data_IF_611170534705
#
_entry.id   IF_611170534705
#
_cell.length_a   1.000
_cell.length_b   1.000
_cell.length_c   1.000
_cell.angle_alpha   90.00
_cell.angle_beta   90.00
_cell.angle_gamma   90.00
#
_symmetry.space_group_name_H-M   'P 1'
#
loop_
_entity.id
_entity.type
_entity.pdbx_description
1 polymer ?
#
# COMPACT_ATOMS: atom_id res chain seq x y z
N UNK A 1 17.75 13.62 -7.45
CA UNK A 1 16.63 14.69 -6.76
C UNK A 1 17.45 14.46 -4.88
N UNK A 2 17.60 15.58 -4.93
CA UNK A 2 17.38 15.92 -3.09
C UNK A 2 16.17 15.76 -2.59
N UNK A 3 15.81 14.37 -1.82
CA UNK A 3 14.64 14.66 -0.86
C UNK A 3 14.73 15.43 -0.22
N UNK A 4 13.38 15.99 0.23
CA UNK A 4 13.19 17.39 1.65
C UNK A 4 13.03 16.28 2.71
N UNK A 5 13.94 17.00 3.72
CA UNK A 5 13.99 16.12 4.72
C UNK A 5 12.90 16.02 5.38
N UNK A 6 11.76 17.24 5.35
CA UNK A 6 10.76 16.92 5.53
C UNK A 6 9.91 15.67 5.26
N UNK A 7 9.97 15.14 3.99
CA UNK A 7 9.32 14.09 3.37
C UNK A 7 9.36 12.51 4.31
N UNK A 8 10.49 12.59 3.96
CA UNK A 8 11.73 11.11 4.98
C UNK A 8 10.98 11.01 6.51
N UNK A 9 10.84 12.50 6.61
CA UNK A 9 10.27 12.41 8.31
C UNK A 9 9.03 11.81 8.00
N UNK A 10 8.16 12.51 7.43
CA UNK A 10 6.42 12.29 7.43
C UNK A 10 6.19 10.57 6.55
N UNK A 11 7.10 10.25 5.83
CA UNK A 11 7.05 9.00 5.58
C UNK A 11 7.83 8.06 6.57
N UNK A 12 8.69 8.46 7.40
CA UNK A 12 9.13 7.27 8.55
C UNK A 12 8.10 7.23 9.43
N UNK A 13 7.36 8.56 9.86
CA UNK A 13 6.18 8.50 10.64
C UNK A 13 5.17 7.86 10.40
N UNK A 14 4.35 7.63 8.98
CA UNK A 14 3.30 7.47 8.75
C UNK A 14 3.77 5.29 8.49
N UNK A 15 4.48 5.50 8.14
CA UNK A 15 5.04 3.77 8.06
C UNK A 15 5.40 3.37 9.47
N UNK A 16 6.01 4.20 10.27
CA UNK A 16 5.62 3.37 11.66
C UNK A 16 4.80 3.61 12.61
N UNK A 17 3.73 4.30 12.15
CA UNK A 17 2.27 4.27 12.73
C UNK A 17 1.56 3.12 12.36
N UNK A 18 1.78 2.51 11.12
CA UNK A 18 1.33 1.65 10.49
C UNK A 18 2.02 0.38 10.80
N UNK A 19 3.16 0.06 11.10
CA UNK A 19 3.83 -1.03 11.51
C UNK A 19 3.55 -1.53 13.07
N UNK A 20 3.54 0.31 14.11
CA UNK A 20 3.18 -0.16 15.42
C UNK A 20 1.31 -0.88 15.38
N UNK A 21 0.27 -0.52 14.42
CA UNK A 21 -0.82 -1.11 14.20
C UNK A 21 -0.64 -2.47 13.71
N UNK A 22 -0.06 -2.89 12.98
CA UNK A 22 0.17 -3.84 12.24
C UNK A 22 0.57 -5.20 13.89
N UNK A 23 1.32 -4.55 14.34
CA UNK A 23 1.57 -5.41 15.48
C UNK A 23 0.99 -5.79 16.41
N UNK A 24 0.47 -4.80 16.89
CA UNK A 24 -0.46 -4.76 17.98
C UNK A 24 -1.95 -5.39 17.57
N UNK A 25 -2.13 -5.84 15.62
CA UNK A 25 -3.23 -6.73 15.42
C UNK A 25 -2.97 -7.91 14.95
N UNK A 26 -1.64 -7.97 14.64
CA UNK A 26 -0.84 -9.36 14.82
C UNK A 26 -1.00 -10.11 15.99
N UNK A 27 -0.53 -9.50 17.26
CA UNK A 27 -0.44 -9.50 18.51
C UNK A 27 -2.15 -10.01 18.92
N UNK A 28 -3.03 -9.38 18.59
CA UNK A 28 -4.24 -9.45 19.06
C UNK A 28 -4.58 -10.63 18.22
N UNK A 29 -4.68 -11.06 17.11
CA UNK A 29 -4.94 -11.96 16.25
C UNK A 29 -4.22 -13.36 16.48
N UNK A 30 -3.12 -13.62 16.96
CA UNK A 30 -2.22 -14.62 17.54
C UNK A 30 -2.91 -15.19 19.18
N UNK A 31 -3.23 -13.95 19.61
CA UNK A 31 -4.06 -14.66 21.06
C UNK A 31 -5.58 -14.65 20.64
N UNK A 32 -5.89 -14.35 19.89
CA UNK A 32 -7.71 -14.90 19.55
C UNK A 32 -7.17 -16.76 18.55
N UNK A 33 -6.03 -16.77 17.63
CA UNK A 33 -6.21 -17.74 17.18
C UNK A 33 -5.75 -18.83 18.50
N UNK A 34 -4.90 -18.49 19.14
CA UNK A 34 -4.71 -18.99 20.35
C UNK A 34 -5.89 -19.71 21.37
N UNK A 35 -7.05 -18.68 21.89
CA UNK A 35 -7.82 -18.77 22.35
C UNK A 35 -9.05 -19.66 21.83
N UNK A 36 -9.42 -19.62 20.55
CA UNK A 36 -10.34 -20.11 19.81
C UNK A 36 -10.18 -21.73 18.87
N UNK A 37 -8.58 -21.69 19.24
CA UNK A 37 -8.21 -23.16 17.87
C UNK A 37 -8.71 -24.23 17.92
N UNK A 38 -9.57 -24.54 19.32
CA UNK A 38 -9.90 -25.82 19.85
C UNK A 38 -11.28 -25.81 19.13
N UNK A 39 -11.62 -24.56 18.66
CA UNK A 39 -13.46 -24.87 19.05
C UNK A 39 -13.64 -24.07 17.20
N UNK A 40 -12.86 -24.07 16.90
CA UNK A 40 -12.88 -23.21 14.93
C UNK A 40 -13.02 -24.45 14.39
N UNK A 41 -13.59 -23.91 13.27
CA UNK A 41 -13.38 -25.83 12.18
C UNK A 41 -12.30 -24.94 11.19
N UNK A 42 -11.37 -26.32 11.08
CA UNK A 42 -11.10 -26.38 9.56
C UNK A 42 -10.71 -25.28 8.84
N UNK A 43 -11.95 -24.84 8.12
CA UNK A 43 -11.59 -23.53 7.36
C UNK A 43 -11.21 -22.20 7.62
N UNK A 44 -12.23 -22.10 8.96
CA UNK A 44 -12.01 -20.92 9.84
C UNK A 44 -10.49 -20.63 10.46
N UNK A 45 -9.50 -21.75 10.73
CA UNK A 45 -8.49 -21.81 11.23
C UNK A 45 -7.45 -21.85 10.06
N UNK A 46 -7.16 -22.10 8.53
CA UNK A 46 -7.04 -22.12 7.56
C UNK A 46 -7.47 -20.33 7.07
N UNK A 47 -8.52 -19.73 7.50
CA UNK A 47 -8.56 -18.43 7.03
C UNK A 47 -7.93 -17.10 7.73
N UNK A 48 -8.10 -17.74 9.38
CA UNK A 48 -7.51 -17.01 10.48
C UNK A 48 -5.82 -17.05 9.86
N UNK A 49 -5.08 -18.19 9.42
CA UNK A 49 -3.94 -18.21 9.32
C UNK A 49 -3.37 -17.46 8.69
N UNK A 50 -4.19 -17.75 6.91
CA UNK A 50 -3.86 -16.93 5.55
C UNK A 50 -3.85 -15.42 6.39
N UNK A 51 -5.04 -14.93 7.36
CA UNK A 51 -5.19 -13.50 7.36
C UNK A 51 -3.53 -13.31 8.28
N UNK A 52 -3.48 -14.33 8.90
CA UNK A 52 -2.01 -13.73 10.18
C UNK A 52 -0.68 -13.68 9.39
N UNK A 53 -0.86 -14.90 8.34
CA UNK A 53 0.55 -14.78 7.24
C UNK A 53 0.51 -13.40 6.51
N UNK A 54 -0.41 -12.61 5.81
CA UNK A 54 -1.03 -11.68 5.55
C UNK A 54 -0.23 -10.36 6.05
N UNK A 55 -0.94 -10.25 6.93
CA UNK A 55 -0.73 -9.09 8.32
C UNK A 55 0.84 -9.34 8.61
N UNK A 56 1.50 -10.61 8.72
CA UNK A 56 2.79 -10.28 8.81
C UNK A 56 3.35 -9.99 7.68
N UNK A 57 3.82 -10.73 6.78
CA UNK A 57 4.47 -10.29 5.33
C UNK A 57 4.09 -8.97 4.85
N UNK A 58 2.79 -7.92 5.52
CA UNK A 58 2.87 -6.53 5.59
C UNK A 58 3.49 -5.95 6.23
N UNK A 59 3.82 -6.74 7.53
CA UNK A 59 4.58 -5.66 8.31
C UNK A 59 6.40 -6.07 7.94
N UNK A 60 6.47 -7.17 7.77
CA UNK A 60 7.68 -7.38 7.00
C UNK A 60 8.50 -6.12 5.58
N UNK A 61 7.11 -6.55 4.84
CA UNK A 61 7.43 -5.36 3.93
C UNK A 61 7.48 -3.79 4.03
N UNK A 62 6.32 -4.01 5.10
CA UNK A 62 6.83 -1.96 5.51
C UNK A 62 8.12 -1.92 6.28
N UNK A 63 8.20 -3.09 6.83
CA UNK A 63 9.68 -2.57 7.40
C UNK A 63 10.74 -2.16 6.63
N UNK A 64 10.90 -3.49 5.53
CA UNK A 64 11.83 -3.16 4.18
C UNK A 64 11.48 -2.13 3.43
N UNK A 65 10.09 -1.05 3.24
CA UNK A 65 9.92 0.14 2.70
C UNK A 65 10.36 1.36 3.48
N UNK A 66 10.58 0.92 5.25
CA UNK A 66 11.21 2.05 6.19
C UNK A 66 12.67 1.92 5.80
N UNK A 67 13.24 0.81 5.69
CA UNK A 67 14.68 0.72 5.52
C UNK A 67 15.59 1.07 3.97
N UNK A 68 14.44 0.49 2.84
CA UNK A 68 15.36 1.31 1.29
C UNK A 68 14.98 2.62 1.14
N UNK A 69 15.64 2.94 0.35
CA UNK A 69 15.88 4.79 -0.15
C UNK A 69 14.95 4.31 -0.77
N UNK A 70 14.51 5.52 -1.03
CA UNK A 70 13.05 6.05 -1.36
C UNK A 70 13.07 5.54 -3.08
N UNK A 71 12.34 4.96 -3.98
CA UNK A 71 11.94 4.64 -5.44
C UNK A 71 10.74 4.98 -5.72
N UNK A 72 9.77 6.02 -6.28
CA UNK A 72 8.59 5.94 -6.42
C UNK A 72 8.39 5.03 -6.86
N UNK A 73 8.43 4.63 -8.16
CA UNK A 73 7.80 3.37 -9.03
C UNK A 73 7.92 1.79 -7.82
N UNK A 74 9.07 1.80 -7.65
CA UNK A 74 9.33 0.82 -6.67
C UNK A 74 8.49 0.36 -5.46
N UNK A 75 8.18 1.38 -4.52
CA UNK A 75 7.58 1.94 -3.40
C UNK A 75 5.57 1.86 -4.22
N UNK A 76 5.34 2.24 -5.48
CA UNK A 76 4.18 2.61 -5.81
C UNK A 76 3.94 1.03 -6.04
N UNK A 77 4.49 0.21 -6.64
CA UNK A 77 4.58 -1.50 -7.24
C UNK A 77 4.20 -2.46 -5.55
N UNK A 78 4.91 -2.09 -5.00
CA UNK A 78 4.71 -3.03 -3.30
C UNK A 78 3.41 -2.12 -2.82
N UNK A 79 3.16 -1.09 -2.87
CA UNK A 79 1.84 -0.47 -2.00
C UNK A 79 0.56 -0.96 -3.02
N UNK A 80 0.90 -1.07 -4.17
CA UNK A 80 -0.81 -2.03 -5.10
C UNK A 80 -0.37 -3.24 -4.40
N UNK A 81 0.57 -4.51 -4.22
CA UNK A 81 0.65 -5.28 -4.30
C UNK A 81 0.41 -6.11 -2.86
N UNK A 82 0.59 -4.60 -1.56
CA UNK A 82 -0.13 -5.07 -0.52
C UNK A 82 -1.62 -4.89 -0.51
N UNK A 83 -1.92 -4.01 -1.39
CA UNK A 83 -3.11 -3.59 -1.22
C UNK A 83 -4.26 -4.85 -1.85
N UNK A 84 -3.57 -5.38 -3.45
CA UNK A 84 -4.01 -6.11 -3.47
C UNK A 84 -4.36 -7.55 -2.96
N UNK A 85 -3.03 -7.85 -1.94
CA UNK A 85 -3.41 -8.68 -0.26
C UNK A 85 -4.53 -8.60 0.22
N UNK A 86 -4.11 -7.55 0.82
CA UNK A 86 -5.34 -7.25 1.85
C UNK A 86 -7.03 -7.13 1.25
N UNK A 87 -6.99 -6.21 0.00
CA UNK A 87 -8.69 -6.40 -0.59
C UNK A 87 -8.50 -7.55 -0.81
N UNK A 88 -8.08 -8.54 -1.73
CA UNK A 88 -7.93 -10.15 -1.76
C UNK A 88 -8.44 -10.56 -0.63
N UNK A 89 -7.67 -10.79 0.69
CA UNK A 89 -7.96 -11.51 1.78
C UNK A 89 -9.40 -11.14 2.81
N UNK A 90 -9.44 -9.88 2.45
CA UNK A 90 -10.86 -9.17 3.13
C UNK A 90 -11.91 -9.71 2.24
N UNK A 91 -11.97 -9.16 0.89
CA UNK A 91 -13.07 -9.39 0.33
C UNK A 91 -13.59 -11.47 0.21
N UNK A 92 -12.30 -12.12 0.06
CA UNK A 92 -12.40 -13.95 0.03
C UNK A 92 -12.96 -13.68 1.87
N UNK A 93 -12.55 -13.38 2.59
CA UNK A 93 -13.61 -13.34 3.86
C UNK A 93 -14.54 -13.06 4.01
N UNK A 94 -14.84 -11.75 3.45
CA UNK A 94 -16.39 -11.52 3.33
C UNK A 94 -17.30 -12.11 2.28
N UNK A 95 -16.65 -13.20 1.54
CA UNK A 95 -17.76 -13.64 0.85
C UNK A 95 -17.53 -15.39 1.06
N UNK A 96 -17.03 -15.26 1.58
CA UNK A 96 -17.06 -16.77 2.78
C UNK A 96 -17.79 -16.94 3.85
N UNK A 97 -17.02 -15.82 4.76
CA UNK A 97 -18.49 -14.94 6.30
C UNK A 97 -19.73 -15.79 6.33
N UNK A 98 -20.32 -15.66 5.44
CA UNK A 98 -22.07 -16.51 5.09
C UNK A 98 -22.44 -18.02 5.77
N UNK A 99 -20.79 -18.53 5.30
CA UNK A 99 -20.58 -19.71 5.53
C UNK A 99 -20.46 -20.69 6.81
N UNK A 100 -19.74 -19.76 7.36
CA UNK A 100 -19.58 -20.18 9.12
C UNK A 100 -20.64 -20.17 9.90
N UNK A 101 -21.87 -21.01 9.55
CA UNK A 101 -22.48 -20.82 10.41
C UNK A 101 -21.96 -21.89 11.64
N UNK A 102 -21.66 -20.89 12.71
CA UNK A 102 -21.48 -21.36 14.27
C UNK A 102 -22.92 -22.17 14.66
N UNK A 103 -22.63 -23.84 15.06
CA UNK A 103 -24.11 -24.24 15.64
C UNK A 103 -23.03 -23.82 17.31
N UNK A 104 -24.06 -23.01 17.33
CA UNK A 104 -24.15 -22.09 19.23
C UNK A 104 -24.45 -23.17 19.99
N UNK A 105 -24.22 -23.61 21.14
CA UNK A 105 -24.64 -24.45 22.01
C UNK A 105 -25.75 -23.86 22.95
N UNK A 106 -25.11 -22.42 23.26
CA UNK A 106 -26.02 -21.58 23.90
C UNK A 106 -25.61 -20.44 23.09
N UNK A 107 -27.23 -19.19 24.09
CA UNK A 107 -27.22 -17.61 23.04
C UNK A 107 -25.67 -16.76 23.28
N UNK A 108 -25.29 -17.35 24.60
CA UNK A 108 -24.25 -16.35 25.07
C UNK A 108 -23.25 -16.28 23.75
N UNK A 109 -22.72 -17.50 23.51
CA UNK A 109 -21.51 -18.32 22.68
C UNK A 109 -21.73 -17.47 21.14
N UNK A 110 -23.08 -17.26 20.48
CA UNK A 110 -23.28 -16.64 19.53
C UNK A 110 -22.95 -15.09 19.49
N UNK A 111 -23.50 -14.77 20.34
CA UNK A 111 -23.07 -13.29 20.26
C UNK A 111 -21.55 -12.77 20.08
N UNK A 112 -20.71 -13.28 21.21
CA UNK A 112 -19.31 -12.88 20.89
C UNK A 112 -18.51 -13.64 19.57
N UNK A 113 -19.40 -14.81 18.88
CA UNK A 113 -18.27 -15.41 17.73
C UNK A 113 -18.61 -14.11 16.74
N UNK A 114 -20.66 -13.48 16.65
CA UNK A 114 -20.60 -12.42 15.97
C UNK A 114 -19.91 -11.22 16.13
N UNK A 115 -19.35 -10.83 17.32
CA UNK A 115 -18.83 -9.76 17.59
C UNK A 115 -17.52 -9.74 17.21
N UNK A 116 -17.07 -11.30 17.29
CA UNK A 116 -14.84 -11.36 16.72
C UNK A 116 -15.19 -11.25 15.32
N UNK A 117 -15.91 -12.20 14.46
CA UNK A 117 -15.95 -11.98 13.17
C UNK A 117 -16.56 -10.73 12.52
N UNK A 118 -17.11 -10.00 13.56
CA UNK A 118 -17.54 -8.55 12.49
C UNK A 118 -16.13 -7.72 12.94
N UNK A 119 -15.47 -7.92 14.31
CA UNK A 119 -14.32 -7.33 14.60
C UNK A 119 -12.73 -7.28 13.42
N UNK A 120 -13.19 -8.74 13.45
CA UNK A 120 -11.78 -9.30 12.18
C UNK A 120 -12.58 -8.44 10.83
N UNK A 121 -13.51 -8.56 10.86
CA UNK A 121 -13.93 -7.55 9.36
C UNK A 121 -13.35 -6.20 9.42
N UNK A 122 -13.86 -5.40 10.57
CA UNK A 122 -13.83 -4.26 10.37
C UNK A 122 -12.86 -3.75 10.21
N UNK A 123 -11.50 -4.43 11.53
CA UNK A 123 -10.16 -4.35 11.70
C UNK A 123 -9.85 -4.62 9.91
N UNK A 124 -9.58 -5.73 9.18
CA UNK A 124 -9.33 -5.88 8.22
C UNK A 124 -9.19 -4.97 7.10
N UNK A 125 -9.92 -4.27 7.19
CA UNK A 125 -10.03 -3.01 6.35
C UNK A 125 -9.33 -1.67 6.70
N UNK A 126 -8.28 -1.76 7.93
CA UNK A 126 -8.20 -0.64 8.51
C UNK A 126 -6.54 -0.38 7.82
N UNK A 127 -5.75 -1.33 7.49
CA UNK A 127 -4.48 -1.46 7.19
C UNK A 127 -4.51 -1.23 5.38
N UNK A 128 -5.38 -1.64 4.84
CA UNK A 128 -5.94 -1.13 3.31
C UNK A 128 -6.33 0.45 3.31
N UNK A 129 -7.20 0.84 4.12
CA UNK A 129 -7.72 2.30 4.19
C UNK A 129 -6.51 3.14 4.41
N UNK A 130 -5.33 2.38 5.27
CA UNK A 130 -4.11 3.37 5.77
C UNK A 130 -3.52 3.69 4.45
N UNK A 131 -2.69 2.40 4.04
CA UNK A 131 -1.97 2.21 2.65
C UNK A 131 -3.01 3.05 1.54
N UNK A 132 -4.01 3.24 1.13
CA UNK A 132 -5.24 3.90 0.32
C UNK A 132 -4.33 5.87 0.60
N UNK A 133 -4.77 6.02 1.95
CA UNK A 133 -4.77 7.59 2.39
C UNK A 133 -3.13 7.44 1.99
N UNK A 134 -1.67 6.47 2.53
CA UNK A 134 -0.31 6.61 2.04
C UNK A 134 -0.18 7.03 0.61
N UNK A 135 -0.58 6.26 -0.24
CA UNK A 135 -0.34 6.06 -2.01
C UNK A 135 -1.61 7.12 -2.66
N UNK A 136 -2.44 8.09 -1.84
CA UNK A 136 -3.16 8.92 -2.52
C UNK A 136 -2.37 10.30 -2.17
N UNK A 137 -1.92 9.97 -0.87
CA UNK A 137 -1.01 11.52 -0.41
C UNK A 137 0.06 11.37 -1.32
N UNK A 138 1.20 10.26 -1.69
CA UNK A 138 1.97 9.87 -2.36
C UNK A 138 1.81 10.49 -3.93
N UNK A 139 0.78 10.08 -4.08
CA UNK A 139 0.18 10.18 -5.97
C UNK A 139 -0.21 12.04 -5.99
N UNK A 140 -0.61 12.50 -4.80
CA UNK A 140 -0.97 13.91 -4.84
C UNK A 140 0.46 14.84 -4.57
N UNK A 141 1.16 13.91 -3.99
CA UNK A 141 2.39 15.26 -3.88
C UNK A 141 3.60 14.90 -5.42
N UNK A 142 3.36 13.88 -6.22
CA UNK A 142 4.23 13.69 -7.38
C UNK A 142 3.12 14.80 -8.15
N UNK A 143 2.21 14.60 -8.54
CA UNK A 143 0.74 15.08 -9.14
C UNK A 143 0.99 16.80 -8.83
N UNK A 144 1.35 17.14 -7.91
CA UNK A 144 1.56 19.15 -7.62
C UNK A 144 3.06 18.79 -8.17
N UNK A 145 3.88 18.30 -7.56
CA UNK A 145 5.20 18.60 -8.30
C UNK A 145 5.48 18.39 -10.06
N UNK A 146 4.83 17.78 -10.46
CA UNK A 146 4.87 17.27 -12.05
C UNK A 146 4.06 18.88 -12.35
N UNK A 147 3.13 19.31 -11.36
CA UNK A 147 2.20 20.41 -12.06
C UNK A 147 3.10 21.71 -12.02
N UNK A 148 3.98 21.86 -10.55
CA UNK A 148 5.22 22.94 -10.23
C UNK A 148 6.41 23.04 -11.53
N UNK A 149 6.58 22.03 -12.02
CA UNK A 149 7.45 21.55 -12.95
C UNK A 149 7.05 21.90 -14.44
N UNK A 150 5.98 22.03 -14.97
CA UNK A 150 5.03 22.40 -16.09
C UNK A 150 4.71 23.83 -16.26
N UNK A 151 4.39 24.25 -15.30
CA UNK A 151 4.75 26.05 -14.91
C UNK A 151 6.09 26.44 -15.17
N UNK A 152 7.03 25.64 -14.62
CA UNK A 152 8.02 26.34 -14.50
C UNK A 152 9.24 26.14 -15.85
N UNK A 153 8.97 25.27 -16.38
CA UNK A 153 9.59 24.90 -18.21
C UNK A 153 8.39 25.82 -19.12
N UNK A 154 7.06 26.48 -18.61
CA UNK A 154 6.28 27.33 -19.61
C UNK A 154 7.00 28.82 -19.27
N UNK A 155 7.08 28.81 -18.03
CA UNK A 155 7.93 30.29 -17.61
C UNK A 155 9.29 30.53 -18.38
N UNK A 156 10.01 29.49 -18.32
CA UNK A 156 11.56 29.36 -18.66
C UNK A 156 11.33 29.45 -20.62
N UNK A 157 10.45 28.96 -20.91
CA UNK A 157 10.16 28.82 -22.23
C UNK A 157 9.41 30.38 -23.05
N UNK A 158 9.11 30.91 -22.16
CA UNK A 158 8.48 32.22 -22.30
C UNK A 158 9.50 33.40 -22.08
N UNK A 159 10.87 33.02 -21.41
CA UNK A 159 11.74 33.62 -20.92
C UNK A 159 12.41 33.80 -21.96
N UNK A 160 13.01 32.89 -22.45
CA UNK A 160 13.66 32.36 -23.76
C UNK A 160 13.16 32.79 -24.83
N UNK A 161 11.60 33.16 -25.63
CA UNK A 161 11.11 33.60 -26.63
C UNK A 161 11.63 35.44 -26.15
N UNK A 162 11.19 35.87 -25.46
CA UNK A 162 11.22 37.13 -25.16
C UNK A 162 12.81 37.44 -24.99
N UNK A 163 14.13 36.79 -24.90
CA UNK A 163 15.42 36.81 -24.90
C UNK A 163 15.32 36.79 -26.54
N UNK A 164 15.04 36.39 -26.98
CA UNK A 164 15.64 35.49 -28.59
C UNK A 164 14.91 36.96 -29.33
N UNK A 165 13.70 37.40 -28.89
CA UNK A 165 12.89 38.35 -29.58
C UNK A 165 13.62 40.14 -29.37
N UNK A 166 14.18 39.86 -28.53
CA UNK A 166 14.96 41.50 -28.01
C UNK A 166 16.47 41.21 -28.73
N UNK A 167 16.86 40.08 -28.80
CA UNK A 167 17.91 39.50 -29.65
C UNK A 167 18.24 40.09 -30.87
N UNK A 168 16.92 39.69 -31.62
CA UNK A 168 16.96 39.43 -33.07
C UNK A 168 16.24 41.13 -33.06
N UNK A 169 15.62 41.87 -32.19
CA UNK A 169 15.76 43.37 -32.97
C UNK A 169 17.08 44.48 -32.47
N UNK A 170 18.10 43.57 -31.59
CA UNK A 170 19.39 44.38 -31.80
C UNK A 170 20.24 44.69 -32.81
N UNK A 171 19.64 43.11 -33.58
CA UNK A 171 20.58 42.71 -34.81
C UNK A 171 20.00 43.21 -36.12
N UNK A 172 18.63 44.24 -36.13
CA UNK A 172 18.34 44.19 -37.70
C UNK A 172 19.47 45.17 -37.71
N UNK A 173 20.17 45.11 -38.91
CA UNK A 173 21.34 45.52 -39.14
C UNK A 173 20.81 47.06 -39.63
N UNK A 174 20.96 48.40 -39.51
CA UNK A 174 20.73 49.66 -40.02
C UNK A 174 20.92 49.81 -41.62
N UNK A 175 19.48 49.94 -42.35
CA UNK A 175 19.57 49.67 -43.39
C UNK A 175 20.31 50.91 -44.21
N UNK A 176 21.59 50.75 -44.89
CA UNK A 176 22.52 51.59 -45.48
C UNK A 176 21.77 52.75 -45.78
N UNK A 177 21.21 53.47 -46.29
CA UNK A 177 20.51 54.48 -46.94
C UNK A 177 20.54 55.72 -46.35
N UNK A 178 21.25 55.77 -45.46
CA UNK A 178 21.10 57.40 -44.89
C UNK A 178 22.82 58.19 -45.02
N UNK A 179 22.79 59.11 -45.40
CA UNK A 179 23.99 59.40 -46.01
C UNK A 179 24.46 60.07 -44.92
N UNK A 180 25.73 59.73 -44.55
CA UNK A 180 26.26 60.16 -43.39
C UNK A 180 27.29 61.88 -43.74
N UNK A 181 26.77 62.77 -43.14
CA UNK A 181 28.03 63.89 -43.46
C UNK A 181 27.91 64.42 -41.53
N UNK A 182 28.61 63.26 -41.25
CA UNK A 182 29.24 64.02 -39.59
C UNK A 182 30.65 63.83 -39.91
N UNK A 183 31.16 65.43 -39.24
CA UNK A 183 32.78 65.31 -38.87
C UNK A 183 33.35 64.97 -37.87
N UNK A 184 34.01 64.64 -37.61
CA UNK A 184 34.83 63.67 -36.88
C UNK A 184 35.69 64.67 -36.33
N UNK A 185 35.23 65.69 -35.37
CA UNK A 185 35.78 66.82 -34.60
C UNK A 185 37.09 66.35 -33.39
N UNK A 186 38.37 66.36 -33.48
CA UNK A 186 39.01 66.24 -32.85
C UNK A 186 38.79 66.81 -31.20
N UNK A 187 39.08 66.40 -30.33
CA UNK A 187 39.67 67.01 -28.70
C UNK A 187 39.47 66.00 -27.70
N UNK A 188 40.53 65.19 -26.77
CA UNK A 188 41.45 65.59 -26.51
C UNK A 188 41.05 65.09 -24.61
N UNK A 189 42.26 64.40 -24.43
CA UNK A 189 42.14 63.94 -22.83
C UNK A 189 42.39 65.45 -21.99
N UNK A 190 42.39 65.42 -20.87
CA UNK A 190 43.02 64.31 -19.71
C UNK A 190 42.48 63.92 -18.34
N UNK A 191 42.85 63.17 -17.50
CA UNK A 191 42.76 63.26 -16.14
C UNK A 191 42.13 62.05 -15.95
N UNK A 192 43.06 61.50 -14.76
CA UNK A 192 42.47 60.38 -13.71
C UNK A 192 41.81 61.15 -12.85
N UNK A 193 40.49 59.82 -12.22
CA UNK A 193 40.67 59.82 -10.39
C UNK A 193 41.30 59.04 -10.31
N UNK A 194 41.86 59.56 -9.17
CA UNK A 194 42.60 58.72 -7.95
C UNK A 194 41.81 57.52 -7.54
N UNK A 195 42.01 56.10 -7.58
CA UNK A 195 41.41 55.07 -6.87
C UNK A 195 42.01 55.01 -5.26
N UNK A 196 40.68 54.97 -4.91
CA UNK A 196 40.72 54.77 -3.25
C UNK A 196 40.91 53.34 -2.91
N UNK A 197 42.58 52.98 -2.28
CA UNK A 197 42.68 51.84 -2.14
C UNK A 197 41.34 50.97 -1.35
N UNK A 198 40.54 49.85 -2.10
CA UNK A 198 39.81 49.02 -1.16
C UNK A 198 40.61 48.02 -1.00
N UNK A 199 40.55 48.11 0.71
CA UNK A 199 41.15 46.75 1.51
C UNK A 199 40.44 45.41 0.97
N UNK A 200 41.31 44.59 0.31
CA UNK A 200 41.32 43.19 -0.19
C UNK A 200 41.35 42.54 1.62
N UNK A 201 40.13 42.47 2.30
CA UNK A 201 39.73 40.98 3.02
C UNK A 201 39.58 39.97 3.15
N UNK A 202 39.85 38.97 2.07
CA UNK A 202 39.72 37.40 1.83
C UNK A 202 41.03 37.06 1.97
N UNK A 203 41.49 37.41 2.91
CA UNK A 203 42.42 36.39 3.89
C UNK A 203 41.70 35.01 4.37
N UNK A 204 42.11 34.06 3.26
CA UNK A 204 41.89 32.74 3.78
C UNK A 204 40.84 31.96 4.35
N UNK A 205 40.48 31.73 3.99
CA UNK A 205 39.53 30.06 4.42
C UNK A 205 39.27 29.38 3.01
N UNK A 206 40.73 28.17 2.99
CA UNK A 206 40.27 27.20 1.77
C UNK A 206 39.16 26.49 2.74
N UNK A 207 37.87 26.26 1.92
CA UNK A 207 37.30 25.03 2.11
C UNK A 207 37.97 23.89 1.39
N UNK A 208 38.29 23.31 2.70
CA UNK A 208 38.42 21.54 2.47
C UNK A 208 37.88 21.19 1.33
N UNK A 209 38.65 20.52 0.44
CA UNK A 209 37.35 20.00 -0.47
C UNK A 209 36.89 18.74 -0.19
N UNK A 210 35.54 18.93 -0.67
CA UNK A 210 34.56 17.65 -0.40
C UNK A 210 35.39 16.43 -1.26
N UNK A 211 35.88 15.54 -0.25
CA UNK A 211 36.19 14.12 -1.23
C UNK A 211 34.93 14.08 -1.83
N UNK A 212 34.95 14.42 -3.22
CA UNK A 212 33.71 13.52 -4.04
C UNK A 212 33.62 12.35 -3.76
N UNK A 213 32.70 11.75 -3.85
CA UNK A 213 32.44 9.75 -3.78
C UNK A 213 32.27 9.83 -5.09
N UNK A 214 33.59 8.94 -5.93
CA UNK A 214 33.74 8.89 -7.18
C UNK A 214 32.44 8.49 -7.53
N UNK A 215 31.86 9.16 -8.81
CA UNK A 215 30.20 9.07 -9.40
C UNK A 215 30.93 7.73 -10.12
N UNK A 216 30.44 6.87 -9.60
CA UNK A 216 30.19 5.37 -9.96
C UNK A 216 28.85 5.68 -11.24
N UNK A 217 29.46 5.39 -11.91
CA UNK A 217 28.65 5.64 -13.32
C UNK A 217 28.00 4.26 -13.68
N UNK A 218 26.48 4.18 -12.97
CA UNK A 218 25.79 2.89 -12.88
C UNK A 218 25.47 2.18 -14.70
N UNK A 219 25.46 3.09 -15.59
CA UNK A 219 25.14 3.45 -17.09
C UNK A 219 25.64 2.62 -17.62
N UNK A 220 26.63 1.81 -17.66
CA UNK A 220 27.77 1.26 -18.66
C UNK A 220 27.53 -0.55 -17.93
N UNK A 221 27.17 -0.75 -17.38
CA UNK A 221 27.21 -2.58 -17.00
C UNK A 221 26.07 -3.02 -17.43
N UNK A 222 25.35 -3.32 -18.48
CA UNK A 222 24.54 -3.79 -19.53
C UNK A 222 24.73 -4.99 -20.52
N UNK A 223 25.77 -4.97 -20.49
CA UNK A 223 26.46 -5.83 -21.95
C UNK A 223 27.46 -7.15 -21.62
N UNK A 224 27.49 -8.08 -22.26
CA UNK A 224 28.07 -9.39 -21.26
C UNK A 224 27.16 -10.07 -20.22
N UNK A 225 26.14 -10.39 -20.85
CA UNK A 225 25.92 -11.65 -20.78
C UNK A 225 26.31 -12.95 -21.18
N UNK A 226 26.85 -13.88 -20.33
CA UNK A 226 27.49 -14.82 -20.89
C UNK A 226 25.96 -15.80 -21.22
N UNK A 227 26.70 -16.03 -22.54
CA UNK A 227 25.99 -16.97 -23.47
C UNK A 227 25.52 -18.51 -22.52
N UNK A 228 24.34 -19.31 -22.53
CA UNK A 228 24.10 -20.08 -22.12
C UNK A 228 24.71 -21.56 -21.92
N UNK A 229 26.00 -21.92 -21.22
CA UNK A 229 26.42 -23.14 -21.47
C UNK A 229 25.04 -23.94 -20.79
N UNK A 230 25.28 -25.13 -22.10
CA UNK A 230 24.65 -26.07 -21.46
C UNK A 230 25.19 -26.83 -20.41
N UNK A 231 23.99 -26.77 -19.32
CA UNK A 231 24.05 -27.38 -18.18
C UNK A 231 23.96 -29.11 -18.69
N UNK A 232 24.76 -29.66 -18.36
CA UNK A 232 24.87 -30.97 -19.12
C UNK A 232 24.41 -31.95 -17.49
N UNK A 233 22.99 -31.84 -16.83
CA UNK A 233 22.37 -33.12 -16.11
C UNK A 233 23.28 -34.45 -15.66
N UNK A 234 23.57 -34.86 -14.94
CA UNK A 234 24.30 -36.15 -14.71
C UNK A 234 23.04 -36.83 -15.30
N UNK A 235 22.44 -38.07 -15.65
CA UNK A 235 21.43 -38.81 -15.92
C UNK A 235 20.93 -39.18 -14.51
N UNK A 236 21.53 -39.47 -13.29
CA UNK A 236 20.89 -39.85 -12.01
C UNK A 236 19.88 -38.91 -11.40
N UNK A 237 20.33 -37.95 -11.51
CA UNK A 237 19.31 -36.75 -10.88
C UNK A 237 18.01 -36.78 -10.93
N UNK A 238 17.54 -37.07 -12.10
CA UNK A 238 16.07 -36.79 -12.66
C UNK A 238 15.16 -37.93 -12.53
N UNK A 239 15.20 -39.20 -11.61
CA UNK A 239 14.82 -40.13 -11.26
C UNK A 239 14.42 -39.87 -9.90
N UNK A 240 15.13 -39.15 -9.18
CA UNK A 240 15.08 -38.88 -7.79
C UNK A 240 13.72 -38.00 -7.38
N UNK A 241 13.85 -36.94 -8.20
CA UNK A 241 12.43 -35.85 -8.53
C UNK A 241 11.22 -36.60 -8.79
N UNK A 242 11.19 -37.69 -9.16
CA UNK A 242 9.92 -38.28 -10.36
C UNK A 242 9.27 -39.31 -9.07
N UNK A 243 9.96 -39.69 -8.31
CA UNK A 243 9.67 -40.99 -7.26
C UNK A 243 8.94 -40.12 -6.59
N UNK A 244 9.10 -38.66 -5.78
CA UNK A 244 8.50 -38.10 -4.52
C UNK A 244 7.38 -37.44 -4.84
N UNK A 245 6.84 -37.23 -5.89
CA UNK A 245 5.30 -37.05 -6.54
C UNK A 245 4.14 -37.55 -6.08
N UNK A 246 4.41 -39.18 -6.99
CA UNK A 246 4.23 -39.96 -6.67
C UNK A 246 2.91 -40.53 -5.45
N UNK A 247 3.85 -40.44 -4.37
CA UNK A 247 3.40 -40.69 -2.92
C UNK A 247 2.51 -39.72 -2.03
N UNK A 248 1.99 -38.66 -2.18
CA UNK A 248 2.09 -37.38 -1.80
C UNK A 248 0.10 -37.15 -2.17
N UNK A 249 -0.68 -37.85 -2.98
CA UNK A 249 -1.67 -37.71 -3.44
C UNK A 249 -2.66 -38.79 -3.52
N UNK A 250 -2.84 -38.86 -1.75
CA UNK A 250 -4.16 -40.07 -1.58
C UNK A 250 -5.14 -39.06 -1.75
N UNK A 251 -6.27 -38.81 -2.68
CA UNK A 251 -7.50 -38.17 -1.82
C UNK A 251 -8.00 -38.52 -1.54
N UNK A 252 -8.18 -38.07 0.31
CA UNK A 252 -9.36 -38.33 0.70
C UNK A 252 -10.35 -37.84 -0.32
N UNK A 253 -11.29 -38.78 -0.94
CA UNK A 253 -12.64 -38.77 -0.76
C UNK A 253 -13.08 -38.60 0.39
N UNK A 254 -13.89 -37.66 1.03
CA UNK A 254 -14.95 -37.53 1.89
C UNK A 254 -16.17 -37.99 1.46
N UNK A 255 -16.59 -39.19 1.87
CA UNK A 255 -17.60 -39.92 1.39
C UNK A 255 -18.77 -39.36 2.06
N UNK A 256 -19.60 -38.69 1.30
CA UNK A 256 -20.36 -37.70 1.50
C UNK A 256 -21.71 -39.22 1.63
N UNK A 257 -21.64 -39.42 2.96
CA UNK A 257 -22.34 -40.35 3.55
C UNK A 257 -23.76 -39.83 3.76
N UNK A 258 -24.63 -39.95 2.82
CA UNK A 258 -26.33 -39.46 2.75
C UNK A 258 -26.13 -40.04 4.13
N UNK A 259 -26.26 -39.01 5.30
CA UNK A 259 -26.91 -39.06 6.76
C UNK A 259 -28.55 -39.14 6.31
N UNK A 260 -28.92 -40.83 5.88
CA UNK A 260 -30.08 -41.09 5.63
C UNK A 260 -30.77 -40.57 7.02
N UNK A 261 -31.59 -39.25 7.06
CA UNK A 261 -32.40 -39.18 8.18
C UNK A 261 -33.38 -40.77 8.30
N UNK A 262 -32.29 -41.24 9.09
CA UNK A 262 -33.45 -42.22 9.73
C UNK A 262 -34.91 -41.02 10.56
N UNK A 263 -35.53 -41.37 10.07
CA UNK A 263 -37.03 -41.09 10.62
C UNK A 263 -36.88 -41.95 12.50
N UNK A 264 -37.38 -41.48 13.07
CA UNK A 264 -37.56 -41.84 14.57
C UNK A 264 -39.03 -42.96 13.82
N UNK A 265 -38.99 -44.01 14.60
CA UNK A 265 -39.88 -44.96 13.62
C UNK A 265 -40.98 -44.49 15.19
N UNK A 266 -42.34 -44.01 14.09
CA UNK A 266 -42.83 -43.30 15.31
C UNK A 266 -43.44 -45.05 15.59
N UNK A 267 -43.10 -45.09 17.83
CA UNK A 267 -43.94 -46.23 18.10
C UNK A 267 -45.65 -45.92 18.15
N UNK A 268 -46.00 -46.70 17.92
CA UNK A 268 -47.75 -46.57 17.62
C UNK A 268 -48.10 -46.15 18.89
N UNK A 269 -48.58 -44.89 18.62
CA UNK A 269 -49.52 -44.31 19.85
C UNK A 269 -50.80 -44.64 20.05
N UNK A 270 -51.21 -45.07 21.53
CA UNK A 270 -52.28 -45.82 21.67
C UNK A 270 -53.49 -44.90 21.00
N UNK A 271 -54.59 -45.26 20.80
CA UNK A 271 -55.83 -44.19 20.63
C UNK A 271 -56.23 -43.90 21.67
N UNK A 272 -55.53 -42.46 21.51
CA UNK A 272 -56.34 -41.57 22.96
C UNK A 272 -57.94 -41.18 22.88
N UNK A 273 -58.59 -41.15 23.47
CA UNK A 273 -59.93 -41.54 23.61
C UNK A 273 -60.33 -39.36 22.94
N UNK A 274 -61.06 -39.43 22.25
CA UNK A 274 -61.93 -38.26 21.11
C UNK A 274 -62.47 -37.84 22.10
N UNK A 275 -62.21 -36.54 23.14
CA UNK A 275 -62.73 -35.60 24.02
C UNK A 275 -62.96 -34.70 23.65
N UNK A 276 -64.45 -34.26 22.69
CA UNK A 276 -64.67 -33.05 21.97
C UNK A 276 -65.25 -31.89 23.02
N UNK A 277 -64.59 -31.01 23.66
CA UNK A 277 -64.52 -30.09 24.32
C UNK A 277 -64.03 -28.52 23.78
N UNK A 278 -65.20 -28.74 23.51
CA UNK A 278 -65.66 -26.98 23.17
C UNK A 278 -65.36 -25.90 24.04
N UNK A 279 -64.26 -25.14 24.13
CA UNK A 279 -64.09 -23.97 24.27
C UNK A 279 -62.95 -22.98 24.13
N UNK A 280 -62.87 -21.63 23.90
CA UNK A 280 -63.27 -20.27 24.35
C UNK A 280 -62.34 -19.77 23.43
N UNK A 281 -62.86 -18.26 22.62
CA UNK A 281 -61.60 -17.71 22.35
C UNK A 281 -60.86 -16.82 23.50
N UNK A 282 -59.68 -16.71 23.34
CA UNK A 282 -58.82 -15.95 24.69
C UNK A 282 -59.09 -14.34 23.89
N UNK A 283 -58.96 -13.61 25.19
CA UNK A 283 -58.91 -12.10 24.44
C UNK A 283 -57.18 -11.33 24.46
N UNK A 284 -57.41 -11.14 23.29
CA UNK A 284 -56.10 -10.06 23.07
C UNK A 284 -56.25 -8.74 24.31
N UNK A 285 -55.21 -9.30 25.46
CA UNK A 285 -54.80 -8.36 25.95
C UNK A 285 -53.47 -7.34 25.44
N UNK A 286 -54.04 -5.80 24.79
CA UNK A 286 -53.41 -4.83 24.86
C UNK A 286 -52.56 -4.15 25.70
N UNK A 287 -51.43 -4.28 25.90
CA UNK A 287 -50.44 -3.30 27.54
C UNK A 287 -49.72 -2.35 26.76
N UNK A 288 -50.77 -1.10 26.78
CA UNK A 288 -49.61 0.14 26.79
C UNK A 288 -48.63 0.52 27.99
N UNK A 289 -47.46 0.29 27.30
CA UNK A 289 -46.12 0.47 28.58
C UNK A 289 -46.44 2.06 28.41
N UNK A 290 -46.87 3.09 29.24
CA UNK A 290 -46.68 4.05 29.36
C UNK A 290 -45.53 4.95 29.97
N UNK A 291 -45.13 5.43 29.02
CA UNK A 291 -43.85 6.62 29.19
C UNK A 291 -44.05 7.51 30.49
N UNK A 292 -43.15 7.54 31.82
CA UNK A 292 -42.70 8.14 32.65
C UNK A 292 -41.25 8.90 32.52
N UNK A 293 -41.49 10.29 32.16
CA UNK A 293 -39.96 11.04 32.01
C UNK A 293 -39.83 11.32 33.67
N UNK A 294 -38.58 11.10 34.35
CA UNK A 294 -38.32 12.41 35.23
C UNK A 294 -36.23 12.48 34.76
#
# INVERSE_FOLDING_TARGET
MKSSITFERARAIAFGCIILLSFVWITLLSVCVFLLWDNLDHPERSFLSVMLLTNTVTAIMLLILLLRKFRVWLDAARCALLLVMHIGTAGAFAYWSPDFRYIAESPEQEVSCRLVTLSVMVTSWFVPALVLIYSGGLAFVVHRRSLLRTVQEAEEAEKNRVQKEAKDQYFSPLSPNTPATVSWDRRASPLSPMTPAAMNWDRRASPLSPITPAAVNWDRRATLLPSPATMTFPPEAVLYIQQHSRNSFKPTYRNSQQRTYSVPEQQPVPPTPTSSRLSKPVPLRMSYHQSHMY
#
